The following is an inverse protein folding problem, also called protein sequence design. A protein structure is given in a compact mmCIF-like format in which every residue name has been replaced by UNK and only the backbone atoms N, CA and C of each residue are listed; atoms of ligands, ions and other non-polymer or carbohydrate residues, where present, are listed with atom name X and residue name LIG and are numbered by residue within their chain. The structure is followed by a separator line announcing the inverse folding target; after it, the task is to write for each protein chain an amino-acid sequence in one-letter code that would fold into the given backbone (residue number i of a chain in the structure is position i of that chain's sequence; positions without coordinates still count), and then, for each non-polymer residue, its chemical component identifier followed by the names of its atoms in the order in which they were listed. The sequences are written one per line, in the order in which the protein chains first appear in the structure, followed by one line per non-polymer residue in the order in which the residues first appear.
data_IF_851976150185
#
_entry.id   IF_851976150185
#
_cell.length_a   1.000
_cell.length_b   1.000
_cell.length_c   1.000
_cell.angle_alpha   90.00
_cell.angle_beta   90.00
_cell.angle_gamma   90.00
#
_symmetry.space_group_name_H-M   'P 1'
#
loop_
_entity.id
_entity.type
_entity.pdbx_description
1 polymer ?
#
# COMPACT_ATOMS: atom_id res chain seq x y z
N UNK A 1 -9.66 0.71 13.96
CA UNK A 1 -8.86 1.65 13.79
C UNK A 1 -7.40 0.77 14.81
N UNK A 2 -6.39 0.09 14.30
CA UNK A 2 -5.42 0.19 15.03
C UNK A 2 -3.96 0.57 14.81
N UNK A 3 -2.58 0.31 15.69
CA UNK A 3 -1.80 1.33 15.53
C UNK A 3 -0.73 1.35 14.22
N UNK A 4 -1.32 0.37 13.30
CA UNK A 4 -0.50 -0.15 11.87
C UNK A 4 -2.07 0.74 11.25
N UNK A 5 -3.01 1.36 11.05
CA UNK A 5 -4.01 1.53 10.02
C UNK A 5 -3.19 3.65 10.65
N UNK A 6 -2.86 4.16 11.52
CA UNK A 6 -2.14 5.16 12.33
C UNK A 6 -1.24 5.62 10.67
N UNK A 7 -0.39 4.24 11.64
CA UNK A 7 1.18 4.79 10.79
C UNK A 7 0.85 4.73 9.13
N UNK A 8 0.08 3.71 8.78
CA UNK A 8 -0.49 3.92 6.92
C UNK A 8 -1.20 5.46 6.52
N UNK A 9 -1.74 5.80 7.50
CA UNK A 9 -1.96 7.20 6.97
C UNK A 9 -1.50 8.59 7.42
N UNK A 10 -0.32 8.27 8.12
CA UNK A 10 0.65 9.17 8.57
C UNK A 10 1.88 9.23 6.75
N UNK A 11 2.00 8.06 6.59
CA UNK A 11 2.85 7.80 5.45
C UNK A 11 2.17 8.36 4.41
N UNK A 12 0.52 7.99 3.98
CA UNK A 12 -0.32 8.35 2.46
C UNK A 12 -0.43 9.74 2.76
N UNK A 13 -1.06 9.95 4.15
CA UNK A 13 -0.51 11.66 4.17
C UNK A 13 0.47 12.74 3.76
N UNK A 14 1.18 12.17 4.45
CA UNK A 14 3.12 12.75 4.15
C UNK A 14 3.06 12.81 2.54
N UNK A 15 3.02 11.83 1.89
CA UNK A 15 3.19 11.58 0.20
C UNK A 15 2.10 12.42 -0.21
N UNK A 16 1.09 12.48 -0.08
CA UNK A 16 0.28 13.18 -0.82
C UNK A 16 0.29 14.83 -0.65
N UNK A 17 1.03 15.25 0.47
CA UNK A 17 2.00 16.61 0.90
C UNK A 17 2.55 16.88 -0.25
N UNK A 18 3.28 16.23 -0.44
CA UNK A 18 4.77 16.33 -1.63
C UNK A 18 4.13 15.70 -3.11
N UNK A 19 3.11 14.94 -2.82
CA UNK A 19 3.12 14.63 -4.37
C UNK A 19 3.19 15.54 -5.27
N UNK A 20 2.75 16.31 -5.19
CA UNK A 20 2.38 17.71 -6.22
C UNK A 20 3.46 17.94 -6.45
N UNK A 21 4.77 18.19 -5.71
CA UNK A 21 6.17 19.22 -6.19
C UNK A 21 7.23 17.69 -6.92
N UNK A 22 6.59 16.56 -6.46
CA UNK A 22 7.61 15.52 -6.75
C UNK A 22 6.92 14.40 -8.26
N UNK A 23 6.02 14.57 -8.35
CA UNK A 23 4.50 13.74 -9.39
C UNK A 23 4.78 12.41 -9.34
N UNK A 24 4.63 12.09 -7.90
CA UNK A 24 3.98 10.77 -7.17
C UNK A 24 2.73 10.58 -7.09
N UNK A 25 2.50 9.00 -7.14
CA UNK A 25 0.77 8.65 -7.12
C UNK A 25 0.87 7.88 -6.60
N UNK A 26 2.01 6.62 -6.49
CA UNK A 26 1.69 5.38 -5.62
C UNK A 26 2.35 5.25 -4.63
N UNK A 27 2.15 4.50 -3.65
CA UNK A 27 2.83 3.71 -2.33
C UNK A 27 2.63 2.39 -2.51
N UNK A 28 4.01 1.59 -2.81
CA UNK A 28 4.51 0.29 -2.85
C UNK A 28 4.90 -0.35 -1.98
N UNK A 29 4.68 -1.44 -1.59
CA UNK A 29 4.75 -3.05 -0.39
C UNK A 29 5.19 -3.92 -0.96
N UNK A 30 6.42 -4.39 -0.67
CA UNK A 30 6.09 -5.96 -0.76
C UNK A 30 5.43 -6.20 0.61
N UNK A 31 4.22 -7.38 0.39
CA UNK A 31 3.69 -7.48 1.47
C UNK A 31 4.10 -9.39 2.27
N UNK A 32 4.13 -9.83 3.28
CA UNK A 32 4.35 -11.32 3.27
C UNK A 32 3.19 -11.75 2.86
N UNK A 33 3.34 -13.04 2.01
CA UNK A 33 2.35 -14.14 1.42
C UNK A 33 1.45 -14.52 2.65
N UNK A 34 0.93 -13.68 3.43
CA UNK A 34 -0.07 -14.52 4.90
C UNK A 34 -1.44 -13.75 4.71
N UNK A 35 -2.05 -14.44 4.69
CA UNK A 35 -3.51 -13.97 5.00
C UNK A 35 -4.02 -12.62 5.10
N UNK A 36 -3.86 -12.54 6.65
CA UNK A 36 -3.97 -11.87 7.51
C UNK A 36 -3.17 -10.17 7.11
N UNK A 37 -1.92 -10.13 6.61
CA UNK A 37 -1.33 -9.48 6.68
C UNK A 37 -1.57 -8.90 4.90
N UNK A 38 -2.05 -9.44 4.08
CA UNK A 38 -2.97 -9.01 2.88
C UNK A 38 -3.97 -8.14 2.73
N UNK A 39 -4.72 -9.03 4.27
CA UNK A 39 -6.12 -8.65 4.56
C UNK A 39 -6.06 -7.47 5.29
N UNK A 40 -4.81 -6.89 5.69
CA UNK A 40 -4.46 -5.60 6.29
C UNK A 40 -3.80 -4.76 5.33
N UNK A 41 -3.45 -5.03 4.39
CA UNK A 41 -2.85 -4.16 3.60
C UNK A 41 -4.64 -3.52 2.28
N UNK A 42 -5.19 -4.54 2.12
CA UNK A 42 -5.84 -4.58 1.53
C UNK A 42 -7.42 -3.40 2.55
N UNK A 43 -7.42 -3.92 3.30
CA UNK A 43 -8.25 -2.62 4.29
C UNK A 43 -7.59 -1.24 4.27
N UNK A 44 -5.98 -1.53 4.17
CA UNK A 44 -5.99 0.25 4.08
C UNK A 44 -5.74 0.85 2.65
N UNK A 45 -6.78 0.19 1.67
CA UNK A 45 -6.73 0.65 0.58
C UNK A 45 -5.49 0.16 -0.53
N UNK A 46 -4.50 -0.87 -0.56
CA UNK A 46 -3.91 -1.74 -1.53
C UNK A 46 -4.37 -2.61 -2.49
N UNK A 47 -4.29 -2.48 -3.51
CA UNK A 47 -4.25 -3.40 -4.48
C UNK A 47 -3.06 -4.49 -4.88
N UNK A 48 -3.35 -5.41 -4.93
CA UNK A 48 -2.50 -6.29 -5.24
C UNK A 48 -1.76 -5.85 -6.86
N UNK A 49 -0.58 -6.04 -7.33
CA UNK A 49 -0.35 -5.90 -8.50
C UNK A 49 0.07 -7.26 -9.28
N UNK A 50 -0.62 -7.25 -10.06
CA UNK A 50 -0.80 -8.33 -10.93
C UNK A 50 0.38 -9.15 -11.96
N UNK A 51 1.03 -10.20 -10.65
CA UNK A 51 2.58 -10.66 -10.62
C UNK A 51 1.70 -11.87 -11.86
N UNK A 52 2.47 -12.13 -12.58
CA UNK A 52 2.17 -13.49 -13.49
C UNK A 52 2.92 -14.78 -12.71
N UNK A 53 3.51 -14.81 -11.66
CA UNK A 53 4.04 -15.36 -10.82
C UNK A 53 3.13 -15.60 -9.62
N UNK A 54 2.64 -16.41 -9.31
CA UNK A 54 2.25 -16.91 -8.17
C UNK A 54 2.17 -17.75 -6.70
N UNK A 55 3.65 -18.35 -7.16
CA UNK A 55 4.42 -18.57 -5.79
C UNK A 55 5.26 -17.89 -5.41
N UNK A 56 4.98 -16.66 -4.58
CA UNK A 56 6.51 -15.92 -4.00
C UNK A 56 6.03 -15.81 -2.31
N UNK A 57 7.44 -15.28 -1.84
CA UNK A 57 6.98 -14.86 -0.32
C UNK A 57 6.63 -14.05 0.09
N UNK A 58 6.22 -13.00 -0.71
CA UNK A 58 5.78 -11.94 -0.45
C UNK A 58 4.71 -11.50 -1.64
N UNK A 59 3.72 -10.58 -1.62
CA UNK A 59 3.20 -9.98 -2.58
C UNK A 59 3.26 -8.33 -3.12
N UNK A 60 3.66 -8.16 -4.58
CA UNK A 60 3.93 -6.56 -4.70
C UNK A 60 2.43 -6.43 -4.28
N UNK A 61 2.14 -5.38 -3.57
CA UNK A 61 1.01 -4.28 -3.63
C UNK A 61 1.21 -2.75 -3.44
N UNK A 62 -0.26 -2.16 -4.21
CA UNK A 62 0.20 -0.08 -4.45
C UNK A 62 -1.13 0.39 -3.65
N UNK A 63 -0.49 1.70 -3.28
CA UNK A 63 -1.95 2.19 -3.02
C UNK A 63 -2.08 4.08 -3.98
N UNK A 64 -2.59 4.13 -4.86
CA UNK A 64 -2.77 5.27 -5.24
C UNK A 64 -3.48 6.20 -3.95
N UNK A 65 -2.28 7.30 -4.37
CA UNK A 65 -2.37 8.57 -3.01
C UNK A 65 -2.74 9.76 -3.33
N UNK A 66 -3.63 9.45 -4.90
CA UNK A 66 -4.21 10.81 -5.65
C UNK A 66 -5.58 10.55 -5.49
N UNK A 67 -6.02 9.47 -5.18
CA UNK A 67 -7.72 9.10 -5.21
C UNK A 67 -8.22 10.55 -4.56
N UNK A 68 -9.51 11.27 -5.13
CA UNK A 68 -9.98 12.66 -4.68
C UNK A 68 -10.69 12.36 -3.20
#
# INVERSE_FOLDING_TARGET
MGIGTKIINVVVGTARIYSKNVGCRYICVDAYNQPEVIAFYENNNFKKIKSKIKEGKTVLMYRDIIVP
#
